data_IF_649265691699
#
_entry.id   IF_649265691699
#
_cell.length_a   1.000
_cell.length_b   1.000
_cell.length_c   1.000
_cell.angle_alpha   90.00
_cell.angle_beta   90.00
_cell.angle_gamma   90.00
#
_symmetry.space_group_name_H-M   'P 1'
#
loop_
_entity.id
_entity.type
_entity.pdbx_description
1 polymer ?
#
# COMPACT_ATOMS: atom_id res chain seq x y z
N UNK A 1 -23.39 2.08 27.57
CA UNK A 1 -21.78 1.10 27.30
C UNK A 1 -20.70 1.61 26.62
N UNK A 2 -19.73 1.21 27.15
CA UNK A 2 -18.59 1.81 26.28
C UNK A 2 -18.01 0.62 25.01
N UNK A 3 -18.09 1.63 24.22
CA UNK A 3 -17.94 0.89 22.55
C UNK A 3 -16.36 0.26 22.59
N UNK A 4 -16.21 -0.77 22.48
CA UNK A 4 -14.89 -1.50 22.12
C UNK A 4 -14.03 -0.91 21.04
N UNK A 5 -13.11 -0.51 21.25
CA UNK A 5 -11.68 0.31 20.81
C UNK A 5 -10.82 -0.42 20.44
N UNK A 6 -9.91 -0.73 19.30
CA UNK A 6 -9.49 -1.80 18.50
C UNK A 6 -8.16 -0.70 17.69
N UNK A 7 -7.72 0.38 18.36
CA UNK A 7 -6.92 1.42 17.88
C UNK A 7 -6.43 2.07 18.48
N UNK A 8 -5.37 3.00 19.18
CA UNK A 8 -5.11 3.81 19.96
C UNK A 8 -5.15 5.19 18.72
N UNK A 9 -5.15 6.53 19.92
CA UNK A 9 -5.49 7.57 18.98
C UNK A 9 -3.99 8.22 18.53
N UNK A 10 -2.75 7.88 19.37
CA UNK A 10 -1.73 7.26 18.17
C UNK A 10 -1.31 6.45 17.20
N UNK A 11 -2.18 5.42 17.59
CA UNK A 11 -1.68 4.48 16.24
C UNK A 11 -2.89 4.95 14.91
N UNK A 12 -3.80 5.58 15.00
CA UNK A 12 -4.95 5.85 14.11
C UNK A 12 -3.93 7.03 13.57
N UNK A 13 -3.46 8.12 14.47
CA UNK A 13 -2.40 9.39 13.56
C UNK A 13 -1.65 9.14 13.30
N UNK A 14 -0.87 7.42 13.29
CA UNK A 14 0.18 7.58 12.07
C UNK A 14 0.23 6.42 11.07
N UNK A 15 -1.41 5.63 11.27
CA UNK A 15 -1.74 5.46 10.02
C UNK A 15 -2.53 6.21 9.17
N UNK A 16 -2.74 7.37 9.76
CA UNK A 16 -3.46 8.69 8.89
C UNK A 16 -2.07 8.83 8.14
N UNK A 17 -1.37 9.20 8.56
CA UNK A 17 0.55 9.62 8.05
C UNK A 17 0.90 8.63 6.73
N UNK A 18 0.77 7.49 7.23
CA UNK A 18 1.18 6.43 6.10
C UNK A 18 0.10 6.52 4.96
N UNK A 19 -1.39 6.79 5.25
CA UNK A 19 -2.68 6.64 4.42
C UNK A 19 -2.61 7.90 3.53
N UNK A 20 -1.46 9.30 4.07
CA UNK A 20 -1.29 10.65 3.11
C UNK A 20 -0.30 10.16 2.61
N UNK A 21 0.47 9.67 3.19
CA UNK A 21 2.08 9.20 2.27
C UNK A 21 1.78 8.51 0.89
N UNK A 22 0.91 8.03 0.67
CA UNK A 22 0.47 7.28 -0.67
C UNK A 22 -0.52 7.86 -1.43
N UNK A 23 -1.55 8.60 -0.51
CA UNK A 23 -2.67 9.25 -1.53
C UNK A 23 -2.04 9.97 -2.63
N UNK A 24 -1.06 9.94 -3.21
CA UNK A 24 -0.67 10.52 -4.65
C UNK A 24 -0.62 9.71 -5.53
N UNK A 25 -0.33 8.24 -4.78
CA UNK A 25 -0.03 7.18 -5.97
C UNK A 25 -1.79 6.36 -6.17
N UNK A 26 -2.62 6.59 -5.07
CA UNK A 26 -3.72 5.85 -5.58
C UNK A 26 -5.06 6.96 -6.42
N UNK A 27 -4.30 7.60 -6.96
CA UNK A 27 -5.03 8.28 -7.77
C UNK A 27 -5.22 7.34 -9.07
N UNK A 28 -4.72 6.44 -9.43
CA UNK A 28 -4.45 5.85 -10.97
C UNK A 28 -5.30 4.31 -10.66
N UNK A 29 -5.09 3.63 -9.84
CA UNK A 29 -5.29 2.55 -9.57
C UNK A 29 -6.69 2.26 -8.22
N UNK A 30 -7.61 1.63 -8.58
CA UNK A 30 -9.29 1.66 -7.95
C UNK A 30 -8.57 1.22 -6.37
N UNK A 31 -8.15 2.31 -5.57
CA UNK A 31 -7.58 1.54 -4.16
C UNK A 31 -7.68 2.55 -3.32
N UNK A 32 -8.90 2.84 -2.25
CA UNK A 32 -9.10 3.75 -1.28
C UNK A 32 -9.02 3.18 0.12
N UNK A 33 -8.42 3.89 0.67
CA UNK A 33 -8.14 3.84 2.10
C UNK A 33 -8.68 4.76 2.95
N UNK A 34 -9.10 4.49 4.00
CA UNK A 34 -10.16 5.06 5.15
C UNK A 34 -10.29 4.78 6.31
N UNK A 35 -10.48 6.30 7.07
CA UNK A 35 -10.17 6.47 8.52
C UNK A 35 -11.85 5.27 9.06
N UNK A 36 -11.63 4.40 9.27
CA UNK A 36 -12.74 3.55 9.96
C UNK A 36 -12.77 3.71 11.69
N UNK A 37 -12.69 4.86 12.19
CA UNK A 37 -12.49 5.23 13.36
C UNK A 37 -11.97 4.46 14.44
N UNK A 38 -12.89 3.64 15.37
CA UNK A 38 -12.60 3.30 16.50
C UNK A 38 -11.43 1.85 16.10
N UNK A 39 -12.28 1.12 14.96
CA UNK A 39 -11.37 -0.04 13.98
C UNK A 39 -10.19 0.03 13.03
N UNK A 40 -9.81 1.16 12.87
CA UNK A 40 -8.16 1.59 12.20
C UNK A 40 -8.71 1.90 11.04
N UNK A 41 -8.46 1.56 9.61
CA UNK A 41 -7.86 2.20 8.70
C UNK A 41 -8.78 0.55 7.47
N UNK A 42 -9.29 1.37 6.62
CA UNK A 42 -9.57 -0.25 5.59
C UNK A 42 -9.21 0.22 4.44
N UNK A 43 -8.29 -0.35 3.70
CA UNK A 43 -8.03 -0.39 2.43
C UNK A 43 -8.92 -1.58 1.52
N UNK A 44 -9.20 -0.62 0.76
CA UNK A 44 -10.90 -1.03 -0.23
C UNK A 44 -10.34 -1.33 -1.74
N UNK A 45 -10.58 -2.59 -2.29
CA UNK A 45 -9.77 -2.40 -3.84
C UNK A 45 -10.84 -3.24 -4.60
N UNK A 46 -10.67 -3.04 -6.06
CA UNK A 46 -11.45 -4.03 -7.23
C UNK A 46 -13.03 -3.19 -6.94
N UNK A 47 -13.50 -2.39 -7.28
CA UNK A 47 -14.89 -2.05 -7.15
C UNK A 47 -15.44 -2.24 -8.02
N UNK A 48 -16.48 -3.31 -8.10
CA UNK A 48 -17.61 -3.69 -9.17
C UNK A 48 -18.63 -3.22 -8.29
N UNK A 49 -19.36 -2.76 -10.20
CA UNK A 49 -20.86 -2.09 -10.04
C UNK A 49 -21.75 -2.94 -9.01
N UNK A 50 -22.73 -2.66 -8.34
CA UNK A 50 -23.59 -3.50 -7.68
C UNK A 50 -23.25 -4.74 -6.64
N UNK A 51 -21.43 -4.89 -6.47
CA UNK A 51 -21.26 -6.12 -5.89
C UNK A 51 -20.42 -5.32 -4.53
N UNK A 52 -19.87 -4.43 -4.70
CA UNK A 52 -18.64 -3.57 -3.74
C UNK A 52 -17.62 -3.93 -4.13
N UNK A 53 -16.65 -3.96 -3.27
CA UNK A 53 -15.14 -3.85 -2.77
C UNK A 53 -14.86 -5.55 -2.99
N UNK A 54 -14.23 -6.47 -3.94
CA UNK A 54 -13.62 -7.65 -3.57
C UNK A 54 -12.62 -7.95 -2.32
N UNK A 55 -11.77 -7.22 -2.75
CA UNK A 55 -11.25 -6.82 -0.99
C UNK A 55 -10.88 -6.01 -0.18
N UNK A 56 -11.25 -6.03 1.29
CA UNK A 56 -11.28 -5.40 1.96
C UNK A 56 -10.48 -6.09 3.42
N UNK A 57 -9.55 -5.28 3.29
CA UNK A 57 -8.04 -5.09 4.38
C UNK A 57 -7.84 -3.93 5.59
N UNK A 58 -8.44 -4.64 6.68
CA UNK A 58 -8.33 -3.49 7.77
C UNK A 58 -6.96 -3.51 8.44
N UNK A 59 -6.43 -2.13 8.88
CA UNK A 59 -5.13 -1.55 9.78
C UNK A 59 -5.35 -1.65 11.05
N UNK A 60 -4.95 -1.97 11.73
CA UNK A 60 -4.73 -1.44 13.66
C UNK A 60 -3.22 -1.09 13.65
N UNK A 61 -2.41 -1.37 12.97
CA UNK A 61 -1.12 -0.96 12.76
C UNK A 61 -0.43 -0.41 11.87
N UNK A 62 0.51 0.76 11.91
CA UNK A 62 0.73 1.68 10.72
C UNK A 62 1.92 1.42 9.88
N UNK A 63 2.74 0.24 10.55
CA UNK A 63 3.65 -0.43 10.07
C UNK A 63 3.40 -1.91 8.91
N UNK A 64 2.33 -2.44 9.28
CA UNK A 64 1.56 -3.47 8.87
C UNK A 64 1.01 -2.71 7.37
N UNK A 65 0.16 -1.49 7.77
CA UNK A 65 -0.26 -0.83 6.35
C UNK A 65 0.91 -0.14 5.70
N UNK A 66 1.58 0.17 6.13
CA UNK A 66 2.87 0.76 5.32
C UNK A 66 3.94 -0.57 4.07
N UNK A 67 4.05 -1.75 4.94
CA UNK A 67 4.06 -2.18 4.40
C UNK A 67 3.70 -2.88 3.17
N UNK A 68 2.12 -2.96 3.75
CA UNK A 68 1.27 -3.74 2.42
C UNK A 68 1.24 -2.78 1.08
N UNK A 69 1.16 -1.47 1.56
CA UNK A 69 1.25 -0.42 0.45
C UNK A 69 2.07 0.12 -0.17
N UNK A 70 3.03 -0.36 0.57
CA UNK A 70 4.60 -0.24 -0.52
C UNK A 70 4.45 -1.59 -1.31
N UNK A 71 4.50 -2.82 -0.87
CA UNK A 71 4.22 -4.16 -1.75
C UNK A 71 2.98 -3.36 -2.95
N UNK A 72 1.80 -3.60 -2.94
CA UNK A 72 1.06 -2.68 -3.95
C UNK A 72 1.93 -1.87 -4.90
N UNK A 73 2.13 -0.75 -4.27
CA UNK A 73 3.11 0.15 -5.33
C UNK A 73 4.14 -0.52 -5.94
N UNK A 74 4.59 -0.95 -5.34
CA UNK A 74 5.79 -2.45 -5.98
C UNK A 74 5.84 -3.20 -7.36
N UNK A 75 4.28 -3.74 -6.90
CA UNK A 75 4.15 -4.93 -7.84
C UNK A 75 3.64 -4.04 -9.31
N UNK A 76 2.63 -2.83 -9.24
CA UNK A 76 2.19 -1.90 -9.85
C UNK A 76 3.30 -1.24 -10.67
N UNK A 77 4.88 -1.18 -9.98
CA UNK A 77 5.60 -0.35 -10.94
C UNK A 77 6.81 -1.89 -11.57
N UNK A 78 6.51 -3.01 -10.86
CA UNK A 78 6.97 -3.91 -11.54
C UNK A 78 6.10 -4.64 -12.65
N UNK A 79 4.94 -4.95 -12.85
CA UNK A 79 3.77 -4.81 -13.81
C UNK A 79 3.77 -4.17 -15.17
N UNK A 80 3.93 -2.73 -14.85
CA UNK A 80 4.28 -1.61 -15.57
C UNK A 80 5.85 -2.13 -16.04
N UNK A 81 6.62 -2.39 -15.42
CA UNK A 81 7.95 -2.87 -16.53
C UNK A 81 8.31 -3.90 -17.37
N UNK A 82 7.21 -4.50 -16.78
CA UNK A 82 7.31 -6.49 -17.31
C UNK A 82 6.04 -6.17 -18.33
N UNK A 83 5.41 -5.77 -18.79
CA UNK A 83 4.30 -5.59 -19.58
C UNK A 83 4.93 -5.99 -21.19
N UNK A 84 3.91 -6.59 -21.72
CA UNK A 84 4.46 -7.00 -23.02
C UNK A 84 5.95 -7.44 -23.53
N UNK A 85 6.84 -7.90 -22.46
CA UNK A 85 8.42 -8.50 -22.77
C UNK A 85 8.74 -9.48 -22.24
N UNK A 86 9.08 -10.48 -22.46
CA UNK A 86 9.17 -11.98 -21.88
C UNK A 86 9.36 -12.06 -20.36
N UNK A 87 9.25 -10.89 -19.35
CA UNK A 87 9.80 -11.08 -18.11
C UNK A 87 7.59 -10.88 -17.52
N UNK A 88 7.45 -10.88 -18.64
CA UNK A 88 5.67 -10.80 -17.90
C UNK A 88 5.26 -11.60 -17.24
N UNK A 89 5.43 -13.08 -17.57
CA UNK A 89 5.40 -13.92 -16.57
C UNK A 89 5.92 -14.51 -15.17
N UNK A 90 7.10 -13.43 -15.02
CA UNK A 90 8.27 -13.66 -13.82
C UNK A 90 7.52 -13.01 -12.63
N UNK A 91 7.69 -13.55 -11.67
CA UNK A 91 7.14 -13.60 -10.50
C UNK A 91 7.93 -12.37 -9.56
N UNK A 92 7.76 -11.54 -8.72
CA UNK A 92 8.18 -10.11 -8.24
C UNK A 92 9.64 -10.31 -7.85
N UNK A 93 9.93 -11.44 -7.32
CA UNK A 93 11.42 -12.10 -6.84
C UNK A 93 12.20 -12.14 -8.02
N UNK A 94 11.82 -12.61 -9.65
CA UNK A 94 12.39 -12.67 -10.29
C UNK A 94 12.72 -11.58 -10.57
N UNK A 95 12.02 -11.03 -11.00
CA UNK A 95 12.02 -9.44 -11.41
C UNK A 95 12.87 -8.07 -10.91
N UNK A 96 12.80 -8.42 -9.51
CA UNK A 96 13.69 -7.95 -8.65
C UNK A 96 14.89 -8.11 -8.89
N UNK A 97 15.39 -9.56 -9.21
CA UNK A 97 16.65 -10.11 -8.98
C UNK A 97 17.04 -9.59 -10.27
N UNK A 98 16.03 -9.57 -11.60
CA UNK A 98 17.18 -8.90 -12.96
C UNK A 98 17.06 -7.47 -13.01
N UNK A 99 16.63 -6.88 -12.23
CA UNK A 99 15.93 -5.37 -12.50
C UNK A 99 17.75 -4.80 -12.26
N UNK A 100 18.14 -4.19 -13.02
CA UNK A 100 19.12 -3.53 -12.86
C UNK A 100 19.51 -2.76 -11.24
N UNK A 101 21.10 -3.14 -10.72
CA UNK A 101 21.62 -2.27 -9.54
C UNK A 101 20.69 -1.07 -9.24
N UNK A 102 20.75 -0.40 -10.59
CA UNK A 102 20.33 1.52 -10.37
C UNK A 102 18.87 1.46 -9.97
N UNK A 103 17.78 0.64 -10.54
CA UNK A 103 16.78 0.64 -10.46
C UNK A 103 16.19 -0.15 -8.69
N UNK A 104 16.24 -1.28 -8.87
CA UNK A 104 16.75 -1.89 -7.17
C UNK A 104 16.58 -0.42 -5.78
N UNK A 105 18.03 0.22 -6.20
CA UNK A 105 18.12 1.06 -5.67
C UNK A 105 17.07 2.61 -5.25
N UNK A 106 16.79 2.49 -6.40
CA UNK A 106 15.52 3.66 -6.78
C UNK A 106 14.36 3.07 -5.81
N UNK A 107 13.99 1.85 -6.00
CA UNK A 107 12.93 1.42 -4.80
C UNK A 107 13.40 1.51 -3.85
N UNK A 108 14.64 1.12 -2.95
CA UNK A 108 14.73 1.19 -1.92
C UNK A 108 14.66 2.16 -1.15
N UNK A 109 15.35 3.48 -2.16
CA UNK A 109 15.08 4.89 -1.61
C UNK A 109 13.79 5.31 -1.36
N UNK A 110 13.10 4.91 -2.74
CA UNK A 110 11.68 5.10 -2.73
C UNK A 110 10.53 4.93 -1.60
N UNK A 111 11.01 3.45 -1.09
CA UNK A 111 10.23 2.92 0.26
C UNK A 111 11.02 4.02 1.26
N UNK A 112 12.00 4.30 1.75
CA UNK A 112 12.14 5.41 2.75
C UNK A 112 11.55 6.67 2.66
N UNK A 113 11.54 7.23 1.42
CA UNK A 113 10.55 8.30 1.20
C UNK A 113 9.20 8.42 1.81
N UNK A 114 8.55 7.52 1.70
CA UNK A 114 7.26 6.63 2.22
C UNK A 114 7.23 6.33 3.33
N UNK A 115 8.37 5.93 4.03
CA UNK A 115 8.57 5.71 5.95
C UNK A 115 8.66 7.45 6.35
N UNK A 116 9.71 8.38 5.67
CA UNK A 116 9.57 9.70 6.48
C UNK A 116 8.66 10.22 6.00
N UNK A 117 7.74 10.43 5.03
CA UNK A 117 6.02 11.36 5.13
C UNK A 117 5.20 10.54 6.01
N UNK A 118 5.54 9.12 6.16
CA UNK A 118 4.97 8.30 7.52
C UNK A 118 5.23 8.75 8.68
N UNK A 119 6.33 9.62 8.77
CA UNK A 119 6.78 9.60 9.87
C UNK A 119 6.86 8.21 11.02
N UNK A 120 7.93 7.47 10.37
CA UNK A 120 7.75 5.72 10.45
C UNK A 120 9.22 5.60 10.43
#
# INVERSE_FOLDING_TARGET
MNKQTYITEEEREKCRKVANAFLEIYQEDDVLVVDAGRFGFVKLQNYMPNEGFDSVTTYTDSRDMLEDLWQDWLITQLFALSKGTPMEDFTQEELLKILPTKKQKEFAYKKICFMNKAAI
#
